data_IF_551669615791
#
_entry.id   IF_551669615791
#
_cell.length_a   1.000
_cell.length_b   1.000
_cell.length_c   1.000
_cell.angle_alpha   90.00
_cell.angle_beta   90.00
_cell.angle_gamma   90.00
#
_symmetry.space_group_name_H-M   'P 1'
#
loop_
_entity.id
_entity.type
_entity.pdbx_description
1 polymer ?
#
# COMPACT_ATOMS: atom_id res chain seq x y z
N UNK A 1 -36.01 -21.45 3.54
CA UNK A 1 -34.66 -21.83 3.10
C UNK A 1 -33.55 -20.53 3.69
N UNK A 2 -32.95 -21.09 5.00
CA UNK A 2 -31.94 -19.35 5.10
C UNK A 2 -30.98 -19.91 4.74
N UNK A 3 -30.15 -18.16 3.82
CA UNK A 3 -29.26 -18.09 3.62
C UNK A 3 -28.26 -18.28 4.59
N UNK A 4 -26.87 -18.95 4.88
CA UNK A 4 -26.33 -19.59 5.34
C UNK A 4 -25.28 -18.30 4.71
N UNK A 5 -25.56 -16.99 5.73
CA UNK A 5 -24.00 -16.11 5.32
C UNK A 5 -22.80 -17.03 5.79
N UNK A 6 -21.97 -16.42 4.36
CA UNK A 6 -20.66 -16.84 4.45
C UNK A 6 -19.92 -16.02 5.31
N UNK A 7 -18.74 -16.88 6.72
CA UNK A 7 -18.23 -15.59 7.46
C UNK A 7 -17.10 -15.33 6.53
N UNK A 8 -16.64 -14.66 6.53
CA UNK A 8 -15.83 -14.24 5.68
C UNK A 8 -14.25 -14.02 6.80
N UNK A 9 -13.04 -14.31 6.48
CA UNK A 9 -11.93 -14.23 7.25
C UNK A 9 -11.38 -12.50 7.15
N UNK A 10 -11.30 -11.92 8.66
CA UNK A 10 -11.12 -10.79 8.12
C UNK A 10 -9.76 -10.07 7.87
N UNK A 11 -8.92 -9.25 7.12
CA UNK A 11 -7.36 -9.26 7.31
C UNK A 11 -7.89 -7.61 7.05
N UNK A 12 -6.60 -6.77 7.84
CA UNK A 12 -6.32 -5.69 7.75
C UNK A 12 -5.25 -5.48 7.25
N UNK A 13 -5.05 -4.40 6.35
CA UNK A 13 -4.28 -4.25 5.79
C UNK A 13 -3.79 -2.37 6.16
N UNK A 14 -2.88 -1.67 5.84
CA UNK A 14 -2.32 -1.04 6.72
C UNK A 14 -1.10 -0.04 5.80
N UNK A 15 -1.29 1.16 5.27
CA UNK A 15 -0.64 1.46 4.30
C UNK A 15 -0.03 2.47 4.48
N UNK A 16 0.91 3.14 4.62
CA UNK A 16 2.05 4.48 4.69
C UNK A 16 1.08 5.57 4.23
N UNK A 17 1.04 5.49 3.22
CA UNK A 17 0.07 6.65 2.46
C UNK A 17 -1.33 6.48 1.74
N UNK A 18 -1.83 7.77 1.12
CA UNK A 18 -3.15 7.56 0.51
C UNK A 18 -2.74 6.49 -0.57
N UNK A 19 -1.66 7.03 -1.89
CA UNK A 19 -1.41 6.10 -2.93
C UNK A 19 -1.05 4.55 -2.60
N UNK A 20 -0.36 4.50 -1.35
CA UNK A 20 0.04 2.98 -0.98
C UNK A 20 -1.45 2.16 -0.78
N UNK A 21 -2.62 2.75 -0.03
CA UNK A 21 -3.59 2.34 0.00
C UNK A 21 -4.63 2.06 -1.57
N UNK A 22 -4.48 3.07 -2.44
CA UNK A 22 -4.82 2.87 -3.82
C UNK A 22 -4.40 2.33 -4.26
N UNK A 23 -3.05 1.57 -4.42
CA UNK A 23 -2.82 0.89 -5.06
C UNK A 23 -2.75 -0.32 -4.69
N UNK A 24 -2.95 -0.67 -3.31
CA UNK A 24 -3.53 -2.16 -2.73
C UNK A 24 -4.97 -2.51 -2.84
N UNK A 25 -5.68 -1.21 -3.28
CA UNK A 25 -7.12 -1.35 -3.64
C UNK A 25 -7.33 -1.85 -5.23
N UNK A 26 -6.73 -1.11 -6.18
CA UNK A 26 -6.38 -2.00 -7.17
C UNK A 26 -5.99 -3.01 -7.34
N UNK A 27 -4.95 -3.72 -6.98
CA UNK A 27 -4.57 -5.05 -6.94
C UNK A 27 -5.52 -5.95 -6.36
N UNK A 28 -6.79 -5.67 -5.41
CA UNK A 28 -7.88 -5.94 -4.79
C UNK A 28 -8.33 -6.78 -5.45
N UNK A 29 -9.00 -5.19 -6.70
CA UNK A 29 -10.07 -5.39 -7.23
C UNK A 29 -9.58 -5.87 -8.68
N UNK A 30 -8.24 -6.14 -8.85
CA UNK A 30 -7.78 -7.59 -9.63
C UNK A 30 -7.68 -8.73 -9.52
N UNK A 31 -7.06 -8.88 -8.59
CA UNK A 31 -6.89 -10.44 -8.22
C UNK A 31 -7.55 -10.76 -6.94
N UNK A 32 -8.66 -10.38 -6.34
CA UNK A 32 -9.35 -11.10 -5.41
C UNK A 32 -10.80 -11.60 -6.27
N UNK A 33 -10.64 -12.93 -6.00
CA UNK A 33 -11.66 -13.63 -7.02
C UNK A 33 -13.08 -13.12 -6.27
N UNK A 34 -14.54 -13.48 -6.16
CA UNK A 34 -15.46 -13.06 -5.82
C UNK A 34 -15.55 -14.66 -4.90
N UNK A 35 -14.97 -15.47 -5.03
CA UNK A 35 -14.99 -16.51 -4.25
C UNK A 35 -13.92 -16.80 -3.11
N UNK A 36 -13.13 -15.49 -2.64
CA UNK A 36 -12.18 -15.37 -1.86
C UNK A 36 -13.19 -15.47 -0.77
N UNK A 37 -12.48 -16.68 0.65
CA UNK A 37 -12.95 -16.19 2.11
C UNK A 37 -12.37 -14.89 2.41
N UNK A 38 -11.93 -14.20 2.11
CA UNK A 38 -11.15 -12.85 2.67
C UNK A 38 -11.97 -11.91 2.54
N UNK A 39 -11.73 -11.10 3.40
CA UNK A 39 -12.25 -9.93 3.18
C UNK A 39 -10.97 -8.80 4.30
N UNK A 40 -11.04 -7.80 3.23
CA UNK A 40 -9.79 -6.87 3.39
C UNK A 40 -10.46 -5.47 3.82
N UNK A 41 -10.01 -4.76 4.72
CA UNK A 41 -10.01 -3.81 5.44
C UNK A 41 -8.71 -2.87 5.29
N UNK A 42 -8.74 -2.12 4.25
CA UNK A 42 -7.36 -1.56 3.77
C UNK A 42 -7.23 -0.19 4.30
N UNK A 43 -6.54 0.50 4.95
CA UNK A 43 -6.45 1.72 5.58
C UNK A 43 -5.27 2.40 5.30
N UNK A 44 -5.32 3.99 5.56
CA UNK A 44 -4.39 4.41 5.35
C UNK A 44 -3.85 5.15 6.83
N UNK A 45 -2.20 5.20 6.94
CA UNK A 45 -1.95 6.30 7.69
C UNK A 45 -2.20 7.63 7.78
N UNK A 46 -1.40 8.05 8.46
CA UNK A 46 -1.13 9.78 8.61
C UNK A 46 0.60 9.85 8.51
N UNK A 47 0.97 8.90 7.89
CA UNK A 47 2.66 8.95 8.05
C UNK A 47 3.01 8.46 9.39
N UNK A 48 4.13 9.17 9.63
CA UNK A 48 5.23 8.45 10.81
C UNK A 48 6.23 7.81 10.25
N UNK A 49 6.60 6.97 10.98
CA UNK A 49 7.90 5.69 11.26
C UNK A 49 6.99 4.47 10.99
N UNK A 50 8.24 3.45 10.27
CA UNK A 50 7.38 2.53 9.89
C UNK A 50 7.05 1.74 10.91
N UNK A 51 7.70 1.71 12.09
CA UNK A 51 7.75 0.79 13.67
C UNK A 51 6.41 1.54 14.12
N UNK A 52 5.89 2.94 14.05
CA UNK A 52 4.52 3.35 14.46
C UNK A 52 3.67 3.28 13.66
N UNK A 53 3.97 2.80 12.37
CA UNK A 53 2.50 2.35 11.36
C UNK A 53 2.26 0.87 12.21
N UNK A 54 3.15 -0.16 12.36
CA UNK A 54 3.33 -1.13 13.35
C UNK A 54 2.33 -1.39 14.15
N UNK A 55 2.53 -0.12 15.19
CA UNK A 55 1.87 0.02 16.27
C UNK A 55 0.90 0.43 16.03
N UNK A 56 0.62 1.11 15.30
CA UNK A 56 -1.22 1.48 14.99
C UNK A 56 -1.67 0.52 14.21
N UNK A 57 -1.27 -0.51 13.37
CA UNK A 57 -1.83 -1.49 12.81
C UNK A 57 -1.98 -2.65 13.63
N UNK A 58 -1.09 -2.97 14.84
CA UNK A 58 -0.97 -3.48 16.11
C UNK A 58 -2.37 -3.62 16.95
N UNK A 59 -2.52 -1.86 17.11
CA UNK A 59 -3.52 -1.25 18.01
C UNK A 59 -4.71 -1.12 17.72
N UNK A 60 -5.16 -1.61 16.44
CA UNK A 60 -6.40 -1.03 15.48
C UNK A 60 -7.21 -2.39 15.89
N UNK A 61 -8.58 -1.98 16.49
CA UNK A 61 -9.52 -2.52 17.07
C UNK A 61 -10.42 -3.18 15.67
N UNK A 62 -10.86 -4.19 16.12
CA UNK A 62 -11.46 -5.50 15.10
C UNK A 62 -10.73 -6.51 15.18
N UNK A 63 -11.59 -7.61 14.87
CA UNK A 63 -11.32 -9.66 15.24
C UNK A 63 -10.61 -9.63 14.19
N UNK A 64 -9.59 -8.84 13.37
CA UNK A 64 -8.50 -9.67 12.17
C UNK A 64 -7.77 -10.85 12.64
N UNK A 65 -8.15 -11.81 11.74
CA UNK A 65 -7.07 -13.00 11.76
C UNK A 65 -5.78 -12.15 11.02
N UNK A 66 -5.48 -11.68 10.30
CA UNK A 66 -3.99 -11.08 10.48
C UNK A 66 -4.25 -9.59 9.89
N UNK A 67 -2.84 -9.28 10.47
CA UNK A 67 -2.43 -7.94 10.00
C UNK A 67 -1.39 -7.31 9.46
N UNK A 68 -1.28 -6.62 8.47
CA UNK A 68 -0.26 -6.29 7.34
C UNK A 68 -0.16 -4.66 7.54
N UNK A 69 1.31 -4.55 7.45
CA UNK A 69 1.64 -3.28 7.34
C UNK A 69 2.29 -3.16 5.99
N UNK A 70 2.13 -1.99 4.94
CA UNK A 70 2.97 -1.86 3.69
C UNK A 70 3.60 -0.27 4.00
N UNK A 71 4.45 -0.47 3.68
CA UNK A 71 5.31 1.36 4.12
C UNK A 71 6.66 1.10 2.88
N UNK A 72 7.40 2.22 2.74
CA UNK A 72 8.46 2.27 1.92
C UNK A 72 9.64 2.52 2.62
N UNK A 73 10.66 1.27 2.05
CA UNK A 73 11.86 1.29 2.73
C UNK A 73 13.13 2.53 2.77
N UNK A 74 12.90 3.72 2.70
CA UNK A 74 13.38 4.85 2.07
C UNK A 74 13.91 5.42 3.54
N UNK A 75 13.70 5.14 4.45
CA UNK A 75 15.02 5.63 5.46
C UNK A 75 15.96 5.03 6.33
N UNK A 76 16.67 3.70 5.79
CA UNK A 76 17.53 2.83 5.83
C UNK A 76 17.22 1.84 6.75
N UNK A 77 18.43 1.20 6.74
CA UNK A 77 18.51 -0.19 7.37
C UNK A 77 17.74 -0.57 8.58
N UNK A 78 18.59 0.53 9.74
CA UNK A 78 17.87 0.86 11.18
C UNK A 78 16.86 0.66 11.33
N UNK A 79 15.86 1.78 10.88
CA UNK A 79 14.90 1.97 10.85
C UNK A 79 14.13 1.10 10.42
N UNK A 80 14.29 -0.24 8.96
CA UNK A 80 13.69 -0.78 8.95
C UNK A 80 13.62 -1.91 9.79
N UNK A 81 14.94 -2.48 10.34
CA UNK A 81 15.28 -3.24 11.38
C UNK A 81 14.59 -3.23 12.35
N UNK A 82 14.24 -1.78 13.33
CA UNK A 82 13.06 -1.16 14.03
C UNK A 82 11.74 -2.10 14.04
N UNK A 83 11.04 -1.45 12.83
CA UNK A 83 10.40 -1.71 12.20
C UNK A 83 9.68 -3.41 12.18
N UNK A 84 10.80 -3.92 11.87
CA UNK A 84 10.63 -5.49 11.75
C UNK A 84 10.47 -6.57 13.14
N UNK A 85 11.17 -5.69 14.02
CA UNK A 85 10.98 -6.64 15.51
C UNK A 85 9.97 -5.85 16.03
N UNK A 86 9.31 -5.09 15.74
CA UNK A 86 8.43 -4.86 16.35
C UNK A 86 7.30 -5.42 15.46
N UNK A 87 7.69 -5.84 14.71
CA UNK A 87 6.06 -6.59 13.74
C UNK A 87 6.50 -7.78 14.01
N UNK A 88 7.61 -8.01 13.97
CA UNK A 88 7.68 -9.47 14.73
C UNK A 88 7.34 -10.02 16.24
N UNK A 89 7.30 -8.71 17.57
CA UNK A 89 6.32 -8.36 18.46
C UNK A 89 4.88 -8.77 18.80
N UNK A 90 4.24 -7.84 17.39
CA UNK A 90 3.05 -7.73 18.04
C UNK A 90 2.04 -8.60 16.39
N UNK A 91 2.54 -9.84 16.05
CA UNK A 91 2.63 -10.95 15.07
C UNK A 91 1.78 -10.12 13.82
N UNK A 92 2.53 -9.09 13.28
CA UNK A 92 1.72 -8.32 11.85
C UNK A 92 2.78 -8.70 10.80
N UNK A 93 2.44 -8.45 9.71
CA UNK A 93 3.28 -8.72 8.88
C UNK A 93 3.92 -7.32 8.12
N UNK A 94 5.23 -7.28 7.87
CA UNK A 94 6.07 -5.77 7.47
C UNK A 94 5.67 -6.61 5.86
N UNK A 95 5.18 -5.66 5.03
CA UNK A 95 5.61 -5.45 3.60
C UNK A 95 6.20 -4.09 3.11
N UNK A 96 7.48 -4.51 2.96
CA UNK A 96 8.72 -3.53 2.38
C UNK A 96 8.55 -2.98 0.61
N UNK A 97 8.27 -1.93 0.14
CA UNK A 97 8.15 -1.07 -1.15
C UNK A 97 10.07 -1.27 -0.96
N UNK A 98 10.40 -2.07 -2.31
CA UNK A 98 11.82 -1.21 -2.44
C UNK A 98 12.28 -1.59 -4.19
N UNK A 99 11.96 -0.54 -5.33
CA UNK A 99 11.81 0.76 -4.71
C UNK A 99 10.89 1.46 -4.58
N UNK A 100 10.31 2.43 -3.95
CA UNK A 100 9.09 2.94 -3.44
C UNK A 100 8.01 2.70 -4.13
N UNK A 101 6.92 2.81 -4.76
CA UNK A 101 5.60 2.57 -5.30
C UNK A 101 5.85 4.17 -6.38
N UNK A 102 6.07 5.04 -5.79
CA UNK A 102 6.26 6.35 -6.96
C UNK A 102 7.70 6.18 -8.26
N UNK A 103 8.44 5.17 -7.23
CA UNK A 103 9.51 5.25 -8.27
C UNK A 103 9.24 4.25 -9.40
N UNK A 104 8.70 2.95 -9.04
CA UNK A 104 8.58 2.07 -9.84
C UNK A 104 7.36 2.44 -11.29
N UNK A 105 6.56 3.51 -10.83
CA UNK A 105 5.08 4.38 -11.48
C UNK A 105 6.01 5.51 -12.48
N UNK A 106 7.54 5.90 -12.51
CA UNK A 106 8.18 6.75 -12.91
C UNK A 106 9.07 5.78 -13.79
N UNK A 107 9.56 4.70 -13.77
CA UNK A 107 10.13 4.42 -14.21
C UNK A 107 9.35 3.56 -15.41
N UNK A 108 7.78 3.90 -15.44
CA UNK A 108 6.74 3.34 -16.45
C UNK A 108 6.33 4.54 -17.53
N UNK A 109 6.77 5.42 -16.80
CA UNK A 109 5.86 6.58 -17.80
C UNK A 109 6.90 7.48 -18.12
N UNK A 110 8.17 7.69 -17.67
CA UNK A 110 9.46 8.37 -17.57
C UNK A 110 10.52 7.26 -18.10
N UNK A 111 10.41 6.40 -18.90
CA UNK A 111 11.15 5.61 -19.39
C UNK A 111 13.37 6.18 -19.62
N UNK A 112 13.24 7.65 -19.32
CA UNK A 112 14.72 8.24 -19.27
C UNK A 112 14.91 8.64 -18.11
N UNK A 113 13.96 8.69 -16.72
CA UNK A 113 14.22 9.20 -15.61
C UNK A 113 14.74 7.68 -14.92
N UNK A 114 16.12 8.74 -14.36
CA UNK A 114 16.91 7.28 -13.24
C UNK A 114 16.15 7.21 -12.00
N UNK A 115 15.09 6.44 -11.85
CA UNK A 115 14.81 6.86 -10.02
C UNK A 115 15.74 5.75 -9.32
N UNK A 116 16.18 5.13 -9.68
CA UNK A 116 17.44 4.37 -9.07
C UNK A 116 18.29 4.91 -8.10
N UNK A 117 18.56 6.67 -8.55
CA UNK A 117 19.57 7.28 -8.59
C UNK A 117 18.71 8.94 -7.74
N UNK A 118 17.51 8.50 -7.14
CA UNK A 118 16.58 9.38 -6.77
C UNK A 118 15.96 9.23 -5.46
N UNK A 119 15.67 10.16 -4.26
CA UNK A 119 15.12 9.33 -3.01
C UNK A 119 13.11 9.43 -3.39
N UNK A 120 13.13 9.03 -1.97
CA UNK A 120 11.59 8.56 -2.19
C UNK A 120 11.01 10.03 -2.22
N UNK A 121 11.66 10.96 -1.75
CA UNK A 121 10.73 12.54 -1.98
C UNK A 121 11.11 12.85 -3.18
N UNK A 122 12.19 12.76 -3.87
CA UNK A 122 12.41 13.24 -4.93
C UNK A 122 11.34 11.99 -6.03
N UNK A 123 10.99 11.31 -5.67
CA UNK A 123 9.93 10.40 -6.87
C UNK A 123 8.74 10.75 -6.10
N UNK A 124 8.14 11.09 -5.38
CA UNK A 124 7.22 11.81 -5.07
C UNK A 124 6.78 12.82 -5.37
N UNK A 125 7.42 13.79 -5.23
CA UNK A 125 7.60 15.17 -6.27
C UNK A 125 6.84 15.19 -7.69
N UNK A 126 8.30 14.22 -7.93
CA UNK A 126 8.17 14.13 -9.66
C UNK A 126 6.77 13.55 -10.21
N UNK A 127 6.54 12.80 -9.92
CA UNK A 127 5.07 11.95 -10.36
C UNK A 127 4.01 13.01 -9.74
N UNK A 128 3.79 13.79 -8.24
CA UNK A 128 2.69 14.49 -8.14
C UNK A 128 2.75 15.67 -9.40
N UNK A 129 4.12 16.45 -9.82
CA UNK A 129 4.21 17.76 -10.35
C UNK A 129 3.71 16.98 -11.92
N UNK A 130 4.34 16.14 -12.03
CA UNK A 130 4.03 15.45 -13.84
C UNK A 130 2.77 14.81 -14.58
N UNK A 131 2.51 13.73 -13.26
CA UNK A 131 1.19 13.04 -13.63
C UNK A 131 0.32 12.84 -12.95
N UNK A 132 -0.01 13.28 -11.99
CA UNK A 132 -1.09 13.27 -10.53
C UNK A 132 -1.29 14.85 -9.99
N UNK A 133 -1.95 15.25 -10.52
CA UNK A 133 -2.82 16.36 -9.79
C UNK A 133 -3.40 16.41 -8.86
N UNK A 134 -3.47 17.33 -7.75
CA UNK A 134 -4.02 16.70 -6.36
C UNK A 134 -5.25 16.37 -6.46
N UNK A 135 -6.25 16.88 -6.97
CA UNK A 135 -7.98 16.63 -7.33
C UNK A 135 -7.97 14.91 -7.96
N UNK A 136 -7.15 14.33 -9.00
CA UNK A 136 -7.09 13.05 -9.38
C UNK A 136 -6.61 12.08 -8.61
N UNK A 137 -5.88 12.17 -7.40
CA UNK A 137 -5.18 11.31 -6.47
C UNK A 137 -6.41 10.13 -5.84
N UNK A 138 -7.08 10.53 -5.57
CA UNK A 138 -7.83 9.77 -5.02
C UNK A 138 -9.27 8.56 -5.96
N UNK A 139 -9.11 8.91 -7.09
CA UNK A 139 -9.85 8.60 -7.77
C UNK A 139 -9.32 7.39 -8.83
N UNK A 140 -9.83 5.86 -8.12
CA UNK A 140 -9.14 4.69 -9.17
C UNK A 140 -9.85 4.49 -10.34
N UNK A 141 -10.71 5.07 -11.01
CA UNK A 141 -10.98 5.54 -12.41
C UNK A 141 -10.51 5.85 -13.03
N UNK A 142 -9.45 6.84 -12.88
CA UNK A 142 -8.50 7.68 -13.91
C UNK A 142 -7.26 6.62 -14.12
N UNK A 143 -7.06 5.36 -13.25
CA UNK A 143 -6.01 4.64 -12.97
C UNK A 143 -6.18 3.36 -14.27
N UNK A 144 -7.83 3.55 -14.22
CA UNK A 144 -8.20 2.20 -15.46
C UNK A 144 -8.16 2.53 -16.95
N UNK A 145 -7.69 3.58 -17.61
CA UNK A 145 -7.49 3.68 -19.05
C UNK A 145 -6.18 3.45 -19.82
N UNK A 146 -5.72 2.07 -19.61
CA UNK A 146 -5.17 1.58 -21.06
C UNK A 146 -6.65 1.43 -21.80
N UNK A 147 -6.66 2.49 -23.11
CA UNK A 147 -7.21 2.21 -24.09
C UNK A 147 -6.04 1.45 -24.52
N UNK A 148 -6.87 -0.07 -25.04
CA UNK A 148 -5.66 -0.70 -25.92
C UNK A 148 -5.50 0.07 -27.16
N UNK A 149 -4.45 0.10 -27.46
CA UNK A 149 -3.52 0.55 -28.99
C UNK A 149 -3.64 -0.56 -29.25
N UNK A 150 -4.84 -1.35 -30.21
CA UNK A 150 -4.46 -2.34 -31.23
C UNK A 150 -4.36 -1.42 -32.44
#
# INVERSE_FOLDING_TARGET
MRHRRRVLIPILIYCEGLHDQLFVRYLQRLYKPKSSPYSFSIQKGDGGSSKSLVEKAANRSGAYTRRLVVCDNDRGEEEFNRALLAALEKDVDLIAFKPCLEAVILDILEPNYNSSRRTTEECKRRLHQRHMSAAKRSNLENYGVIKQAL
#
